data_IF_457836739268
#
_entry.id   IF_457836739268
#
_cell.length_a   1.000
_cell.length_b   1.000
_cell.length_c   1.000
_cell.angle_alpha   90.00
_cell.angle_beta   90.00
_cell.angle_gamma   90.00
#
_symmetry.space_group_name_H-M   'P 1'
#
loop_
_entity.id
_entity.type
_entity.pdbx_description
1 polymer ?
#
# COMPACT_ATOMS: atom_id res chain seq x y z
N UNK A 1 34.79 13.98 -3.60
CA UNK A 1 33.03 14.11 -3.97
C UNK A 1 32.34 13.22 -2.78
N UNK A 2 31.55 13.95 -2.08
CA UNK A 2 30.95 13.80 -0.45
C UNK A 2 29.65 13.58 -1.18
N UNK A 3 29.65 11.99 -0.88
CA UNK A 3 28.02 11.30 -0.47
C UNK A 3 27.47 12.29 0.76
N UNK A 4 26.62 13.43 0.35
CA UNK A 4 25.54 13.93 1.14
C UNK A 4 24.37 12.49 1.26
N UNK A 5 24.18 12.59 2.85
CA UNK A 5 23.33 11.43 2.92
C UNK A 5 22.20 11.61 2.72
N UNK A 6 21.68 11.06 1.80
CA UNK A 6 19.86 11.80 1.62
C UNK A 6 19.10 11.42 2.35
N UNK A 7 18.76 11.50 3.42
CA UNK A 7 18.01 11.18 4.26
C UNK A 7 16.74 11.55 3.82
N UNK A 8 15.50 10.55 3.45
CA UNK A 8 14.25 10.95 2.81
C UNK A 8 13.88 11.63 3.99
N UNK A 9 13.39 12.94 3.84
CA UNK A 9 12.08 13.26 5.14
C UNK A 9 10.72 13.22 5.17
N UNK A 10 10.52 11.72 4.10
CA UNK A 10 9.17 10.83 4.28
C UNK A 10 9.44 9.88 5.61
N UNK A 11 8.78 10.26 6.21
CA UNK A 11 8.37 8.84 7.06
C UNK A 11 6.71 8.53 6.84
N UNK A 12 7.16 6.97 6.20
CA UNK A 12 5.74 6.75 5.64
C UNK A 12 5.29 5.71 6.34
N UNK A 13 4.43 5.30 7.14
CA UNK A 13 3.61 4.33 8.20
C UNK A 13 2.35 3.50 6.80
N UNK A 14 2.17 2.43 6.67
CA UNK A 14 1.53 1.63 6.03
C UNK A 14 0.87 0.38 6.49
N UNK A 15 -0.20 -0.21 6.48
CA UNK A 15 -1.48 -1.36 6.68
C UNK A 15 -2.02 -1.63 5.89
N UNK A 16 -2.47 -2.89 5.53
CA UNK A 16 -3.48 -3.56 4.63
C UNK A 16 -4.13 -4.13 5.81
N UNK A 17 -5.69 -3.80 6.21
CA UNK A 17 -6.08 -4.55 7.28
C UNK A 17 -7.78 -5.32 6.65
N UNK A 18 -7.68 -6.58 7.32
CA UNK A 18 -9.18 -7.88 6.99
C UNK A 18 -10.27 -6.91 7.38
N UNK A 19 -10.97 -6.35 7.04
CA UNK A 19 -12.18 -6.14 7.81
C UNK A 19 -13.12 -7.26 8.05
N UNK A 20 -13.85 -6.75 9.16
CA UNK A 20 -15.06 -8.04 9.85
C UNK A 20 -16.35 -9.12 8.96
N UNK A 21 -16.29 -8.06 7.36
CA UNK A 21 -17.07 -8.85 6.67
C UNK A 21 -16.34 -9.99 5.49
N UNK A 22 -15.05 -9.39 5.32
CA UNK A 22 -14.21 -10.51 4.75
C UNK A 22 -13.83 -11.33 5.56
N UNK A 23 -13.36 -11.65 7.16
CA UNK A 23 -13.43 -12.39 7.98
C UNK A 23 -14.91 -13.38 8.11
N UNK A 24 -15.82 -12.88 8.16
CA UNK A 24 -16.51 -13.76 7.68
C UNK A 24 -17.57 -14.37 6.83
N UNK A 25 -16.85 -13.91 5.58
CA UNK A 25 -16.89 -14.50 4.23
C UNK A 25 -15.95 -15.50 3.87
N UNK A 26 -14.71 -15.80 4.93
CA UNK A 26 -13.56 -16.82 4.63
C UNK A 26 -12.88 -15.68 3.83
N UNK A 27 -13.20 -14.64 3.63
CA UNK A 27 -11.94 -13.66 2.16
C UNK A 27 -10.96 -13.20 2.94
N UNK A 28 -9.51 -13.32 2.02
CA UNK A 28 -8.85 -12.71 2.58
C UNK A 28 -8.54 -11.12 3.01
N UNK A 29 -7.57 -10.19 3.02
CA UNK A 29 -7.84 -8.77 3.02
C UNK A 29 -7.72 -8.45 1.29
N UNK A 30 -8.05 -7.93 0.55
CA UNK A 30 -8.14 -7.58 -0.93
C UNK A 30 -7.14 -5.71 -0.97
N UNK A 31 -6.94 -5.51 0.37
CA UNK A 31 -6.51 -3.96 0.26
C UNK A 31 -4.91 -4.30 0.24
N UNK A 32 -4.54 -3.36 -1.14
CA UNK A 32 -2.90 -3.56 -1.19
C UNK A 32 -2.69 -1.79 -1.10
N UNK A 33 -1.44 -1.75 -0.43
CA UNK A 33 -0.39 -0.33 -0.16
C UNK A 33 1.31 -1.09 -1.24
N UNK A 34 1.52 0.58 -1.89
CA UNK A 34 2.46 0.84 -2.17
C UNK A 34 3.27 2.14 -1.95
N UNK A 35 4.78 2.33 -1.52
CA UNK A 35 5.51 3.47 -1.56
C UNK A 35 6.41 3.49 -2.41
N UNK A 36 7.06 4.52 -3.33
CA UNK A 36 8.40 4.69 -3.34
C UNK A 36 9.04 6.10 -3.02
N UNK A 37 9.91 6.22 -2.72
CA UNK A 37 10.76 7.38 -2.27
C UNK A 37 11.48 7.58 -3.15
N UNK A 38 11.36 9.08 -3.94
CA UNK A 38 12.46 9.05 -5.22
C UNK A 38 13.36 10.22 -5.13
N UNK A 39 14.32 10.33 -5.74
CA UNK A 39 14.99 11.47 -5.43
C UNK A 39 14.37 12.65 -5.49
N UNK A 40 15.31 14.04 -4.82
CA UNK A 40 14.85 15.16 -4.27
C UNK A 40 13.39 15.15 -3.60
N UNK A 41 13.36 14.12 -2.33
CA UNK A 41 12.77 13.75 -1.26
C UNK A 41 11.22 14.14 -1.95
N UNK A 42 10.88 13.01 -3.25
CA UNK A 42 9.61 13.05 -3.57
C UNK A 42 8.58 11.47 -3.22
N UNK A 43 7.77 11.82 -2.62
CA UNK A 43 7.16 10.28 -2.30
C UNK A 43 5.89 10.38 -3.36
N UNK A 44 6.05 8.85 -3.74
CA UNK A 44 4.86 8.21 -4.45
C UNK A 44 4.23 7.09 -3.92
N UNK A 45 2.80 7.13 -3.50
CA UNK A 45 2.52 6.11 -2.65
C UNK A 45 1.16 6.02 -3.55
N UNK A 46 0.50 4.52 -3.39
CA UNK A 46 -0.35 3.91 -4.46
C UNK A 46 -1.26 3.04 -3.23
N UNK A 47 -2.72 3.12 -3.30
CA UNK A 47 -3.38 2.24 -2.23
C UNK A 47 -4.41 2.25 -3.18
N UNK A 48 -4.84 0.65 -2.93
CA UNK A 48 -6.10 0.33 -4.16
C UNK A 48 -6.58 -0.98 -3.18
N UNK A 49 -7.90 -0.73 -3.19
CA UNK A 49 -9.35 -1.17 -2.24
C UNK A 49 -9.48 -2.38 -3.28
N UNK A 50 -9.70 -3.73 -2.99
CA UNK A 50 -10.13 -4.59 -3.96
C UNK A 50 -11.82 -4.71 -3.84
N UNK A 51 -11.95 -4.62 -4.42
CA UNK A 51 -13.97 -4.28 -4.50
C UNK A 51 -14.27 -5.79 -3.89
N UNK A 52 -14.17 -6.69 -3.09
CA UNK A 52 -14.58 -7.67 -1.98
C UNK A 52 -15.74 -8.63 -3.01
N UNK A 53 -16.17 -8.03 -3.97
CA UNK A 53 -17.59 -8.93 -4.78
C UNK A 53 -16.96 -9.22 -5.37
N UNK A 54 -15.98 -8.99 -5.94
CA UNK A 54 -15.65 -9.14 -7.55
C UNK A 54 -14.55 -10.40 -7.33
N UNK A 55 -14.91 -11.61 -8.17
CA UNK A 55 -14.17 -12.67 -7.85
C UNK A 55 -12.89 -12.32 -8.52
N UNK A 56 -12.33 -11.33 -9.28
CA UNK A 56 -10.98 -11.10 -9.32
C UNK A 56 -10.04 -10.00 -8.66
N UNK A 57 -11.08 -9.31 -7.24
CA UNK A 57 -10.94 -8.27 -6.16
C UNK A 57 -9.67 -8.21 -5.82
N UNK A 58 -9.12 -9.33 -5.84
CA UNK A 58 -7.58 -9.54 -5.29
C UNK A 58 -6.16 -9.22 -6.36
N UNK A 59 -7.13 -9.30 -7.56
CA UNK A 59 -6.00 -9.01 -8.83
C UNK A 59 -5.82 -7.45 -9.03
N UNK A 60 -7.34 -6.92 -9.01
CA UNK A 60 -7.37 -5.62 -9.46
C UNK A 60 -6.59 -4.56 -8.43
N UNK A 61 -6.50 -5.23 -7.29
CA UNK A 61 -5.90 -4.31 -6.33
C UNK A 61 -4.15 -4.67 -5.80
#
# INVERSE_FOLDING_TARGET
>A
MEKSNFMPQWQVLAASVCGTSHLRNNQLCQDAHNYLVLPDNMLVAVVADGAGSASQGKVGA
#
